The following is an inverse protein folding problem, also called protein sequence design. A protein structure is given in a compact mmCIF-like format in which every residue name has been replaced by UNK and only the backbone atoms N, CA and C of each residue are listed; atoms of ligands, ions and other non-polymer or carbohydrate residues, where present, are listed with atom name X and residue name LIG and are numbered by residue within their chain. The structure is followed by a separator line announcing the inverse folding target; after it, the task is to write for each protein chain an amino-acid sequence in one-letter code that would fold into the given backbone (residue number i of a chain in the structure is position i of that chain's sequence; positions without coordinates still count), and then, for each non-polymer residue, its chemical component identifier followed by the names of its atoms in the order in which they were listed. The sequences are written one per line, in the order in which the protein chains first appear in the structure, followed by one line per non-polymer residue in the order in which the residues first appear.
data_IF_396112663431
#
_entry.id   IF_396112663431
#
_cell.length_a   1.000
_cell.length_b   1.000
_cell.length_c   1.000
_cell.angle_alpha   90.00
_cell.angle_beta   90.00
_cell.angle_gamma   90.00
#
_symmetry.space_group_name_H-M   'P 1'
#
loop_
_entity.id
_entity.type
_entity.pdbx_description
1 polymer ?
#
# COMPACT_ATOMS: atom_id res chain seq x y z
N UNK A 1 13.48 17.69 -13.77
CA UNK A 1 13.24 16.56 -12.54
C UNK A 1 11.38 17.12 -12.30
N UNK A 2 10.95 16.22 -13.27
CA UNK A 2 9.25 16.29 -12.86
C UNK A 2 9.33 15.34 -11.60
N UNK A 3 8.63 15.42 -10.88
CA UNK A 3 8.42 14.57 -9.58
C UNK A 3 6.42 14.49 -9.43
N UNK A 4 6.32 13.23 -9.38
CA UNK A 4 4.78 12.96 -9.17
C UNK A 4 4.59 12.15 -8.18
N UNK A 5 3.83 12.65 -6.83
CA UNK A 5 3.67 12.08 -5.67
C UNK A 5 1.94 11.95 -5.45
N UNK A 6 2.45 10.29 -4.76
CA UNK A 6 0.87 10.28 -4.20
C UNK A 6 1.00 9.97 -2.46
N UNK A 7 0.57 10.07 -2.14
CA UNK A 7 0.06 9.57 -0.55
C UNK A 7 -1.28 9.12 0.18
N UNK A 8 -1.38 8.07 0.66
CA UNK A 8 -2.31 7.36 0.83
C UNK A 8 -2.42 7.27 2.71
N UNK A 9 -3.33 7.75 3.50
CA UNK A 9 -3.43 7.82 4.07
C UNK A 9 -4.93 7.12 5.06
N UNK A 10 -4.67 5.86 6.02
CA UNK A 10 -6.03 5.53 6.54
C UNK A 10 -5.77 5.51 8.06
N UNK A 11 -7.01 6.20 9.03
CA UNK A 11 -7.07 6.01 10.08
C UNK A 11 -7.86 5.60 10.92
N UNK A 12 -7.71 5.00 11.75
CA UNK A 12 -9.28 3.90 12.51
C UNK A 12 -10.75 5.23 13.00
N UNK A 13 -9.76 6.13 13.58
CA UNK A 13 -11.12 7.09 14.15
C UNK A 13 -11.86 7.63 12.71
N UNK A 14 -11.15 8.03 12.09
CA UNK A 14 -11.69 8.87 10.49
C UNK A 14 -12.60 7.64 9.59
N UNK A 15 -12.32 6.78 9.66
CA UNK A 15 -12.40 5.97 8.53
C UNK A 15 -12.79 4.38 8.98
N UNK A 16 -13.13 4.15 10.51
CA UNK A 16 -13.82 2.94 10.73
C UNK A 16 -12.91 1.84 10.78
N UNK A 17 -13.04 0.49 11.33
CA UNK A 17 -12.11 -0.57 11.21
C UNK A 17 -11.84 -1.05 10.55
N UNK A 18 -10.28 -1.25 10.15
CA UNK A 18 -9.65 -2.17 9.27
C UNK A 18 -8.84 -3.77 9.84
N UNK A 19 -9.54 -4.52 9.63
CA UNK A 19 -9.42 -5.87 10.33
C UNK A 19 -8.29 -6.94 9.32
N UNK A 20 -7.43 -7.82 9.73
CA UNK A 20 -6.67 -8.41 8.36
C UNK A 20 -6.92 -10.10 9.15
N UNK A 21 -7.64 -10.78 8.96
CA UNK A 21 -7.72 -12.36 8.92
C UNK A 21 -6.88 -12.58 9.40
N UNK A 22 -7.29 -13.72 10.30
CA UNK A 22 -6.19 -14.59 10.84
C UNK A 22 -6.21 -16.00 10.07
N UNK A 23 -5.55 -15.87 9.23
CA UNK A 23 -5.61 -17.04 7.72
C UNK A 23 -3.64 -17.10 7.54
N UNK A 24 -3.12 -15.94 8.11
CA UNK A 24 -1.49 -16.68 7.55
C UNK A 24 -1.41 -16.15 6.37
N UNK A 25 -2.34 -15.12 5.39
CA UNK A 25 -1.89 -14.86 3.89
C UNK A 25 -1.94 -13.22 3.93
N UNK A 26 -1.64 -12.80 2.85
CA UNK A 26 -1.30 -11.32 3.04
C UNK A 26 -2.02 -10.74 2.41
N UNK A 27 -2.93 -9.78 2.73
CA UNK A 27 -4.51 -8.62 2.86
C UNK A 27 -3.70 -7.31 2.35
N UNK A 28 -4.40 -6.98 1.13
CA UNK A 28 -4.13 -5.40 0.83
C UNK A 28 -4.20 -4.56 1.79
N UNK A 29 -3.80 -3.55 2.38
CA UNK A 29 -4.08 -2.46 3.30
C UNK A 29 -5.06 -1.48 2.38
N UNK A 30 -6.07 -0.98 2.40
CA UNK A 30 -7.22 -0.03 1.47
C UNK A 30 -7.24 0.79 2.50
N UNK A 31 -7.15 2.05 1.63
CA UNK A 31 -7.20 3.18 1.50
C UNK A 31 -8.45 4.23 1.28
N UNK A 32 -9.41 5.22 2.00
CA UNK A 32 -9.80 5.92 1.66
C UNK A 32 -10.01 7.01 0.18
N UNK A 33 -10.84 6.96 -1.07
CA UNK A 33 -10.69 7.43 -1.89
C UNK A 33 -10.96 9.66 -1.02
N UNK A 34 -10.08 10.60 -1.63
CA UNK A 34 -10.36 12.08 -1.27
C UNK A 34 -10.44 12.44 0.06
N UNK A 35 -9.39 11.37 0.98
CA UNK A 35 -9.57 12.13 2.60
C UNK A 35 -8.78 13.35 2.64
N UNK A 36 -8.96 13.95 4.01
CA UNK A 36 -8.28 15.37 3.80
C UNK A 36 -6.89 15.22 4.03
N UNK A 37 -6.55 14.20 4.33
CA UNK A 37 -4.78 13.80 4.49
C UNK A 37 -4.32 13.38 3.44
N UNK A 38 -4.83 12.69 2.85
CA UNK A 38 -4.23 11.83 1.35
C UNK A 38 -3.97 13.03 0.24
N UNK A 39 -3.01 12.73 -0.24
CA UNK A 39 -2.42 13.84 -1.41
C UNK A 39 -2.24 12.96 -2.56
N UNK A 40 -3.07 13.74 -3.86
CA UNK A 40 -3.20 12.83 -5.00
C UNK A 40 -3.13 13.70 -6.03
N UNK A 41 -2.73 14.83 -6.38
CA UNK A 41 -2.42 15.68 -7.43
C UNK A 41 -2.46 14.90 -8.71
N UNK A 42 -1.94 14.12 -8.86
CA UNK A 42 -1.56 12.85 -9.90
C UNK A 42 -2.81 12.36 -10.55
N UNK A 43 -3.68 11.37 -9.76
CA UNK A 43 -4.67 11.11 -9.90
C UNK A 43 -4.18 9.52 -10.22
N UNK A 44 -3.45 9.66 -9.00
CA UNK A 44 -2.71 7.79 -8.59
C UNK A 44 -4.06 7.03 -8.14
N UNK A 45 -4.45 7.81 -7.03
CA UNK A 45 -5.78 6.66 -6.87
C UNK A 45 -7.00 7.16 -6.68
N UNK A 46 -7.70 6.99 -8.08
CA UNK A 46 -8.91 7.48 -8.51
C UNK A 46 -10.14 6.47 -8.29
N UNK A 47 -11.33 6.87 -7.78
CA UNK A 47 -12.53 5.79 -8.21
C UNK A 47 -12.39 5.47 -8.89
N UNK A 48 -12.84 5.96 -10.24
CA UNK A 48 -13.07 5.32 -11.81
C UNK A 48 -10.93 4.66 -11.95
N UNK A 49 -10.97 3.44 -12.10
CA UNK A 49 -9.27 3.19 -12.09
C UNK A 49 -9.11 3.28 -13.20
N UNK A 50 -7.72 3.15 -13.82
CA UNK A 50 -7.27 3.01 -15.18
C UNK A 50 -7.57 1.91 -16.01
N UNK A 51 -7.95 0.70 -15.31
CA UNK A 51 -8.48 -0.53 -16.34
C UNK A 51 -9.85 -0.20 -16.92
N UNK A 52 -10.42 0.90 -16.46
CA UNK A 52 -11.68 1.41 -16.88
C UNK A 52 -13.16 0.96 -16.19
N UNK A 53 -12.46 -0.21 -14.76
CA UNK A 53 -13.56 -0.45 -13.70
C UNK A 53 -13.98 0.55 -12.07
N UNK A 54 -15.02 0.72 -12.00
CA UNK A 54 -15.10 1.62 -10.36
C UNK A 54 -14.60 0.78 -9.17
N UNK A 55 -14.26 1.34 -8.42
CA UNK A 55 -13.75 0.80 -6.52
C UNK A 55 -14.19 2.10 -5.65
N UNK A 56 -15.03 1.25 -4.49
CA UNK A 56 -15.22 2.24 -3.36
C UNK A 56 -14.59 1.91 -2.27
N UNK A 57 -14.42 2.57 -1.40
CA UNK A 57 -13.85 1.97 0.13
C UNK A 57 -14.79 1.66 0.91
N UNK A 58 -14.20 -0.05 1.30
CA UNK A 58 -13.16 -0.40 1.30
C UNK A 58 -12.79 -1.52 0.55
N UNK A 59 -13.26 -1.67 -0.79
CA UNK A 59 -12.73 -2.93 -1.94
C UNK A 59 -11.12 -2.61 -2.01
N UNK A 60 -10.90 -4.50 -2.36
CA UNK A 60 -9.66 -4.10 -2.53
C UNK A 60 -8.34 -3.33 -3.65
N UNK A 61 -9.56 -2.88 -4.18
CA UNK A 61 -8.67 -2.12 -5.69
C UNK A 61 -8.75 -0.42 -4.57
N UNK A 62 -9.34 -0.25 -3.26
CA UNK A 62 -9.38 1.03 -3.07
C UNK A 62 -7.62 0.87 -2.01
N UNK A 63 -6.96 -0.05 -2.26
CA UNK A 63 -5.52 -0.35 -2.08
C UNK A 63 -4.89 0.24 -2.84
N UNK A 64 -5.09 0.47 -4.02
CA UNK A 64 -4.11 0.47 -4.91
C UNK A 64 -3.48 2.05 -5.51
N UNK A 65 -1.96 2.11 -5.54
CA UNK A 65 -1.97 3.44 -6.35
C UNK A 65 -0.94 2.52 -8.00
N UNK A 66 -2.17 3.23 -8.75
CA UNK A 66 -1.49 3.74 -10.32
C UNK A 66 -0.35 4.66 -10.58
N UNK A 67 0.52 4.15 -10.75
CA UNK A 67 1.66 4.99 -11.40
C UNK A 67 1.24 6.16 -12.28
N UNK A 68 1.17 7.37 -12.22
CA UNK A 68 1.04 8.44 -13.68
C UNK A 68 2.13 8.73 -14.53
N UNK A 69 3.01 8.00 -14.08
CA UNK A 69 4.50 7.90 -15.20
C UNK A 69 5.11 7.02 -14.93
N UNK A 70 6.10 6.67 -15.77
CA UNK A 70 7.28 5.87 -15.77
C UNK A 70 8.05 6.35 -14.93
N UNK A 71 8.73 5.25 -14.22
CA UNK A 71 10.67 6.29 -13.62
C UNK A 71 10.95 5.60 -12.32
N UNK A 72 11.61 6.15 -11.68
CA UNK A 72 12.25 5.26 -10.32
C UNK A 72 11.25 5.75 -9.54
N UNK A 73 10.51 4.65 -9.11
CA UNK A 73 9.53 4.92 -7.69
C UNK A 73 10.12 5.02 -6.12
N UNK A 74 10.39 5.83 -5.38
CA UNK A 74 10.33 5.51 -3.85
C UNK A 74 9.14 5.37 -3.23
N UNK A 75 8.90 4.14 -2.63
CA UNK A 75 7.69 3.79 -2.06
C UNK A 75 8.05 3.81 -0.35
N UNK A 76 7.69 4.22 0.49
CA UNK A 76 7.38 4.65 1.83
C UNK A 76 5.93 3.95 2.27
N UNK A 77 6.21 3.24 3.36
CA UNK A 77 5.29 2.67 4.30
C UNK A 77 5.09 2.86 5.65
N UNK A 78 4.12 3.22 6.00
CA UNK A 78 3.98 3.05 7.66
C UNK A 78 2.77 2.32 7.88
N UNK A 79 2.75 1.30 8.78
CA UNK A 79 1.38 0.61 9.24
C UNK A 79 1.82 0.66 10.81
N UNK A 80 0.39 0.90 11.33
CA UNK A 80 0.43 0.64 12.98
C UNK A 80 -0.35 -0.24 13.30
N UNK A 81 -0.18 -1.84 13.54
CA UNK A 81 -1.13 -2.37 14.40
C UNK A 81 -1.56 -2.09 16.08
N UNK A 82 -2.65 -2.77 16.42
CA UNK A 82 -3.22 -2.79 17.71
C UNK A 82 -2.20 -3.47 18.39
N UNK A 83 -2.03 -3.46 19.72
CA UNK A 83 -1.30 -4.46 20.63
C UNK A 83 -2.48 -5.85 20.73
N UNK A 84 -1.24 -6.49 20.89
CA UNK A 84 -2.02 -8.35 20.64
C UNK A 84 -0.62 -9.12 21.31
N UNK A 85 -1.12 -10.09 21.11
CA UNK A 85 -0.11 -11.57 21.60
C UNK A 85 0.57 -12.37 20.59
N UNK A 86 0.39 -11.73 18.90
CA UNK A 86 0.99 -12.19 18.08
C UNK A 86 2.52 -12.38 17.92
N UNK A 87 3.17 -13.14 16.98
CA UNK A 87 4.79 -13.19 17.35
C UNK A 87 5.40 -13.08 16.44
N UNK A 88 4.24 -12.45 15.10
CA UNK A 88 4.97 -12.56 13.74
C UNK A 88 3.91 -11.13 13.18
N UNK A 89 4.62 -10.24 12.61
CA UNK A 89 4.11 -9.48 11.91
C UNK A 89 4.65 -9.29 10.35
N UNK A 90 3.97 -9.05 9.11
CA UNK A 90 4.31 -9.06 8.18
C UNK A 90 4.26 -7.76 7.16
N UNK A 91 4.86 -7.21 6.17
CA UNK A 91 4.71 -6.21 5.38
C UNK A 91 5.60 -6.69 3.88
N UNK A 92 4.64 -6.26 3.00
CA UNK A 92 5.26 -6.19 1.24
C UNK A 92 4.46 -5.06 0.80
N UNK A 93 5.86 -5.20 -0.53
CA UNK A 93 4.86 -4.01 -1.24
C UNK A 93 4.69 -5.56 -2.35
N UNK A 94 3.87 -4.90 -3.59
CA UNK A 94 3.96 -5.94 -4.30
C UNK A 94 3.19 -5.40 -5.67
N UNK A 95 3.70 -5.40 -6.93
CA UNK A 95 2.95 -4.63 -8.36
C UNK A 95 2.22 -5.85 -8.31
N UNK A 96 0.81 -5.31 -9.15
CA UNK A 96 -0.08 -6.27 -9.35
C UNK A 96 -0.74 -6.99 -8.67
N UNK A 97 -1.09 -6.66 -6.72
CA UNK A 97 -1.72 -7.61 -5.75
C UNK A 97 -2.67 -8.22 -6.30
N UNK A 98 -3.58 -7.81 -7.04
CA UNK A 98 -4.99 -8.24 -7.47
C UNK A 98 -5.03 -9.18 -8.80
N UNK A 99 -3.85 -9.29 -9.37
CA UNK A 99 -3.38 -10.14 -10.77
C UNK A 99 -4.60 -9.57 -11.79
N UNK A 100 -4.06 -8.41 -12.11
CA UNK A 100 -4.89 -7.45 -12.85
C UNK A 100 -4.01 -7.46 -14.71
N UNK A 101 -2.63 -7.71 -14.15
CA UNK A 101 -2.08 -7.78 -15.40
C UNK A 101 -1.22 -9.12 -15.98
N UNK A 102 -0.33 -9.34 -16.63
CA UNK A 102 0.43 -10.46 -17.49
C UNK A 102 1.07 -10.98 -16.36
N UNK A 103 1.24 -10.16 -15.54
CA UNK A 103 2.71 -10.45 -14.27
C UNK A 103 2.28 -10.17 -12.89
N UNK A 104 1.11 -10.96 -12.71
CA UNK A 104 0.40 -11.02 -11.14
C UNK A 104 1.23 -11.15 -10.22
N UNK A 105 1.49 -10.72 -8.80
CA UNK A 105 1.79 -10.50 -7.70
C UNK A 105 3.24 -10.26 -7.80
N UNK A 106 3.66 -9.50 -8.01
CA UNK A 106 5.41 -9.21 -8.08
C UNK A 106 5.61 -8.77 -6.92
N UNK A 107 5.75 -9.42 -6.01
CA UNK A 107 6.78 -9.06 -4.53
C UNK A 107 8.01 -8.32 -3.86
N UNK A 108 8.11 -7.40 -3.73
CA UNK A 108 9.33 -7.15 -3.11
C UNK A 108 8.81 -6.46 -2.19
N UNK A 109 10.21 -6.50 -1.45
CA UNK A 109 10.21 -5.63 0.25
C UNK A 109 9.89 -6.71 1.05
N UNK A 110 9.44 -7.79 1.21
CA UNK A 110 8.99 -8.72 1.81
C UNK A 110 9.79 -8.48 3.10
N UNK A 111 9.32 -8.25 4.37
CA UNK A 111 9.71 -8.20 5.58
C UNK A 111 8.87 -8.72 6.20
N UNK A 112 9.37 -9.38 7.96
CA UNK A 112 8.88 -10.44 9.11
C UNK A 112 9.36 -9.58 9.81
N UNK A 113 8.57 -9.72 11.08
CA UNK A 113 9.27 -8.60 12.11
C UNK A 113 8.52 -9.19 13.70
N UNK A 114 9.10 -9.57 14.55
CA UNK A 114 9.29 -10.20 15.44
C UNK A 114 8.44 -8.60 16.23
N UNK A 115 7.33 -8.95 17.07
CA UNK A 115 6.30 -7.19 17.74
C UNK A 115 7.36 -7.03 19.24
N UNK A 116 7.77 -5.78 19.38
CA UNK A 116 7.98 -5.04 20.41
C UNK A 116 6.73 -5.04 21.47
N UNK A 117 6.84 -4.81 23.10
CA UNK A 117 5.83 -5.20 23.83
C UNK A 117 5.01 -3.52 23.14
N UNK A 118 3.19 -3.75 23.08
CA UNK A 118 2.21 -2.54 23.33
C UNK A 118 1.86 -2.74 21.42
N UNK A 119 1.52 -1.25 20.64
CA UNK A 119 1.35 -1.31 19.27
C UNK A 119 2.42 -1.47 18.60
N UNK A 120 2.27 -1.87 17.61
CA UNK A 120 3.18 -1.93 16.71
C UNK A 120 3.33 -0.97 15.48
N UNK A 121 4.16 -0.21 15.62
CA UNK A 121 4.58 1.31 14.71
C UNK A 121 6.13 0.85 13.45
N UNK A 122 5.27 0.26 12.28
CA UNK A 122 6.81 0.05 11.46
C UNK A 122 6.82 0.65 10.54
N UNK A 123 7.94 1.04 10.04
CA UNK A 123 8.18 2.04 8.87
C UNK A 123 8.70 1.75 7.93
N UNK A 124 8.91 1.53 6.21
CA UNK A 124 9.69 1.26 5.47
C UNK A 124 9.88 2.03 4.25
N UNK A 125 11.03 1.98 3.67
CA UNK A 125 11.18 1.95 2.57
C UNK A 125 11.84 1.68 1.33
N UNK A 126 11.31 1.46 0.46
CA UNK A 126 12.17 0.40 -0.98
C UNK A 126 11.70 1.48 -2.19
N UNK A 127 12.70 1.17 -3.43
CA UNK A 127 12.68 1.76 -4.33
C UNK A 127 13.24 1.05 -5.60
N UNK A 128 11.87 1.56 -6.71
CA UNK A 128 11.56 0.31 -7.79
C UNK A 128 11.08 1.16 -9.15
N UNK A 129 11.68 0.35 -10.36
CA UNK A 129 11.15 0.58 -11.35
C UNK A 129 9.39 0.57 -11.17
N UNK A 130 8.32 1.55 -11.77
CA UNK A 130 7.14 1.82 -11.88
C UNK A 130 6.60 1.72 -13.50
N UNK A 131 5.31 1.39 -13.63
CA UNK A 131 4.73 2.01 -15.18
C UNK A 131 3.52 2.34 -14.69
N UNK A 132 2.54 3.02 -15.52
CA UNK A 132 1.33 3.40 -15.21
C UNK A 132 -0.17 2.13 -15.31
N UNK A 133 0.38 1.32 -16.12
CA UNK A 133 -0.18 -0.19 -16.58
C UNK A 133 0.06 -0.99 -15.49
N UNK A 134 0.76 -0.80 -14.13
CA UNK A 134 0.94 -2.14 -13.33
C UNK A 134 0.55 -1.18 -11.75
N UNK A 135 -0.32 -2.00 -11.59
CA UNK A 135 -0.77 -1.01 -9.83
C UNK A 135 0.47 -1.41 -8.76
N UNK A 136 0.52 -0.53 -7.84
CA UNK A 136 1.05 -0.88 -6.78
C UNK A 136 0.29 -1.03 -5.08
N UNK A 137 0.43 -2.03 -4.22
CA UNK A 137 -0.23 -2.12 -3.27
C UNK A 137 0.85 -2.57 -2.16
N UNK A 138 0.20 -1.61 -0.80
CA UNK A 138 0.63 -2.53 0.17
C UNK A 138 0.13 -3.78 0.86
N UNK A 139 1.02 -4.94 1.14
CA UNK A 139 0.36 -5.94 1.37
C UNK A 139 0.85 -6.32 3.51
N UNK A 140 -0.16 -6.88 4.13
CA UNK A 140 0.41 -6.61 5.28
C UNK A 140 -0.37 -8.35 5.64
N UNK A 141 0.27 -9.16 6.73
CA UNK A 141 -0.01 -10.47 7.46
C UNK A 141 0.56 -10.94 8.82
N UNK A 142 -0.04 -11.51 9.70
CA UNK A 142 0.33 -11.40 10.52
C UNK A 142 0.05 -13.46 11.25
N UNK A 143 0.35 -13.78 12.41
CA UNK A 143 0.15 -15.17 12.73
C UNK A 143 -0.44 -14.80 14.11
N UNK A 144 -1.75 -14.13 14.59
CA UNK A 144 -2.26 -14.09 15.86
C UNK A 144 -3.51 -15.37 15.38
N UNK A 145 -4.36 -15.50 16.56
CA UNK A 145 -5.51 -16.48 16.29
C UNK A 145 -6.31 -15.89 15.69
N UNK A 146 -6.50 -14.44 15.96
CA UNK A 146 -8.08 -13.58 15.63
C UNK A 146 -7.59 -12.47 14.48
N UNK A 147 -8.52 -12.10 14.41
CA UNK A 147 -8.43 -10.97 13.44
C UNK A 147 -7.26 -9.78 14.00
N UNK A 148 -6.42 -8.94 13.45
CA UNK A 148 -5.95 -7.56 13.85
C UNK A 148 -6.13 -6.72 13.23
N UNK A 149 -6.38 -5.36 13.77
CA UNK A 149 -6.53 -4.15 13.86
C UNK A 149 -5.29 -3.23 13.04
N UNK A 150 -5.75 -2.91 11.73
CA UNK A 150 -4.60 -1.93 11.19
C UNK A 150 -5.41 -0.75 12.19
N UNK A 151 -4.45 0.31 13.03
CA UNK A 151 -4.77 1.20 13.36
C UNK A 151 -4.82 2.27 12.89
N UNK A 152 -3.59 2.74 11.84
CA UNK A 152 -3.33 3.76 10.94
C UNK A 152 -2.43 3.44 10.00
N UNK A 153 -2.39 2.97 8.96
CA UNK A 153 -1.50 2.95 7.46
C UNK A 153 -1.08 4.37 6.46
N UNK A 154 0.03 4.19 6.36
CA UNK A 154 0.12 5.21 4.79
C UNK A 154 0.73 4.09 3.93
N UNK A 155 0.30 5.11 2.77
CA UNK A 155 0.87 4.45 1.60
C UNK A 155 1.89 5.59 0.57
N UNK A 156 2.88 5.41 0.07
CA UNK A 156 3.21 6.75 -0.67
C UNK A 156 4.21 6.06 -1.83
N UNK A 157 4.17 6.70 -2.49
CA UNK A 157 4.46 6.92 -3.79
C UNK A 157 5.63 7.89 -4.42
N UNK A 158 6.27 8.47 -4.54
CA UNK A 158 7.35 9.56 -5.25
C UNK A 158 8.04 8.98 -6.63
N UNK A 159 7.17 9.74 -7.84
CA UNK A 159 7.95 8.89 -8.93
C UNK A 159 9.09 10.09 -9.65
N UNK A 160 10.32 9.98 -9.74
CA UNK A 160 11.24 10.59 -10.32
C UNK A 160 11.42 10.08 -11.70
N UNK A 161 11.03 11.00 -12.57
CA UNK A 161 10.59 10.58 -14.35
C UNK A 161 12.36 10.85 -14.94
N UNK A 162 13.12 12.00 -14.20
CA UNK A 162 14.43 12.11 -15.33
C UNK A 162 15.45 11.08 -15.13
N UNK A 163 15.28 10.09 -14.69
CA UNK A 163 16.14 8.44 -14.79
C UNK A 163 15.72 7.91 -16.31
N UNK A 164 15.61 8.56 -17.44
CA UNK A 164 15.76 7.93 -18.46
C UNK A 164 17.37 8.59 -18.86
N UNK A 165 17.95 7.56 -18.68
CA UNK A 165 19.84 7.56 -19.28
C UNK A 165 19.74 7.72 -20.70
N UNK A 166 20.58 9.38 -21.13
CA UNK A 166 20.38 9.50 -22.71
C UNK A 166 20.30 8.60 -23.81
N UNK A 167 19.49 8.62 -24.86
CA UNK A 167 19.63 8.58 -26.40
C UNK A 167 20.99 8.77 -27.00
#
# INVERSE_FOLDING_TARGET
MSLYICSLIFDEDDHGRQEIPADDAYHVVRFPYGSRESYDVHNMHPYAQPDGENSSFPDARSGLIWPAAEGWGVLDAMVQWESGTYTEVRDQFVRDPLSLTDNPVDTTATDHRRPSPGMQCLTKQHSIFVHPGVPLGLRVAHNAGQPLRVVHAQFKLAIHTDVHGGS
#
